data_IF_140989654861
#
_entry.id   IF_140989654861
#
_cell.length_a   1.000
_cell.length_b   1.000
_cell.length_c   1.000
_cell.angle_alpha   90.00
_cell.angle_beta   90.00
_cell.angle_gamma   90.00
#
_symmetry.space_group_name_H-M   'P 1'
#
loop_
_entity.id
_entity.type
_entity.pdbx_description
1 polymer ?
#
# COMPACT_ATOMS: atom_id res chain seq x y z
N UNK A 1 8.23 48.69 -36.12
CA UNK A 1 8.27 48.32 -34.91
C UNK A 1 7.02 47.20 -34.32
N UNK A 2 7.80 46.18 -33.71
CA UNK A 2 6.65 45.32 -33.85
C UNK A 2 6.38 44.95 -32.14
N UNK A 3 5.67 45.40 -31.89
CA UNK A 3 5.06 45.46 -30.05
C UNK A 3 4.94 43.89 -29.95
N UNK A 4 5.29 43.23 -29.30
CA UNK A 4 6.00 42.15 -28.34
C UNK A 4 4.29 42.10 -27.12
N UNK A 5 3.87 41.60 -27.10
CA UNK A 5 2.94 41.51 -25.86
C UNK A 5 3.23 40.04 -25.20
N UNK A 6 3.74 40.06 -24.02
CA UNK A 6 3.99 39.23 -23.21
C UNK A 6 2.58 37.90 -23.02
N UNK A 7 2.96 36.71 -22.96
CA UNK A 7 2.12 35.67 -22.88
C UNK A 7 1.45 35.64 -20.99
N UNK A 8 0.94 36.68 -20.71
CA UNK A 8 0.68 36.51 -19.19
C UNK A 8 -1.20 35.84 -19.38
N UNK A 9 -1.52 35.39 -20.30
CA UNK A 9 -3.11 34.84 -20.24
C UNK A 9 -3.38 33.54 -19.79
N UNK A 10 -1.65 32.43 -20.33
CA UNK A 10 -1.80 30.98 -20.73
C UNK A 10 -1.31 30.99 -18.83
N UNK A 11 -0.78 31.44 -18.03
CA UNK A 11 -0.35 31.12 -17.23
C UNK A 11 -1.44 30.80 -16.01
N UNK A 12 -2.55 32.28 -16.03
CA UNK A 12 -3.53 32.07 -15.17
C UNK A 12 -4.90 31.00 -15.58
N UNK A 13 -5.11 30.56 -17.12
CA UNK A 13 -5.89 29.80 -17.32
C UNK A 13 -5.29 28.57 -16.98
N UNK A 14 -3.99 27.95 -16.94
CA UNK A 14 -3.53 26.71 -16.79
C UNK A 14 -3.76 26.47 -15.17
N UNK A 15 -4.08 27.24 -14.15
CA UNK A 15 -3.74 27.24 -12.82
C UNK A 15 -5.05 27.65 -12.51
N UNK A 16 -6.09 27.75 -13.16
CA UNK A 16 -7.53 27.93 -13.03
C UNK A 16 -7.80 26.42 -13.59
N UNK A 17 -7.72 26.12 -14.46
CA UNK A 17 -8.02 24.90 -15.15
C UNK A 17 -7.42 23.60 -14.03
N UNK A 18 -6.21 23.52 -13.65
CA UNK A 18 -5.85 23.22 -12.62
C UNK A 18 -6.94 22.62 -11.48
N UNK A 19 -6.93 24.23 -10.72
CA UNK A 19 -7.87 24.32 -9.44
C UNK A 19 -9.12 23.27 -9.77
N UNK A 20 -9.94 23.69 -10.87
CA UNK A 20 -11.41 23.32 -11.24
C UNK A 20 -11.43 21.49 -11.19
N UNK A 21 -9.98 20.91 -11.89
CA UNK A 21 -9.84 19.91 -11.96
C UNK A 21 -9.87 18.52 -10.95
N UNK A 22 -8.82 19.50 -9.97
CA UNK A 22 -8.64 19.39 -8.21
C UNK A 22 -9.78 18.75 -7.51
N UNK A 23 -11.04 20.35 -7.86
CA UNK A 23 -12.49 20.05 -7.59
C UNK A 23 -12.95 18.73 -7.62
N UNK A 24 -12.86 18.09 -8.46
CA UNK A 24 -13.71 17.49 -9.67
C UNK A 24 -13.01 16.02 -8.63
N UNK A 25 -11.56 15.87 -8.70
CA UNK A 25 -11.59 14.49 -8.16
C UNK A 25 -11.70 14.25 -6.70
N UNK A 26 -11.12 15.75 -5.99
CA UNK A 26 -11.59 15.51 -4.88
C UNK A 26 -13.27 15.11 -4.25
N UNK A 27 -14.61 15.53 -4.82
CA UNK A 27 -15.95 15.32 -4.89
C UNK A 27 -16.18 13.96 -5.06
N UNK A 28 -15.51 13.37 -6.18
CA UNK A 28 -15.33 11.88 -6.96
C UNK A 28 -15.18 11.15 -5.55
N UNK A 29 -13.87 11.29 -4.97
CA UNK A 29 -13.61 10.57 -4.04
C UNK A 29 -14.53 11.03 -2.79
N UNK A 30 -14.64 11.80 -1.98
CA UNK A 30 -15.61 12.11 -1.46
C UNK A 30 -17.12 11.52 -1.44
N UNK A 31 -17.41 11.69 -2.49
CA UNK A 31 -18.80 10.98 -3.17
C UNK A 31 -18.70 9.68 -2.79
N UNK A 32 -17.73 8.79 -3.10
CA UNK A 32 -17.28 7.45 -3.13
C UNK A 32 -17.25 6.88 -1.48
N UNK A 33 -16.72 7.88 -0.76
CA UNK A 33 -16.31 7.66 0.64
C UNK A 33 -17.83 7.38 1.72
N UNK A 34 -18.57 8.33 1.14
CA UNK A 34 -20.09 8.90 1.96
C UNK A 34 -20.74 7.59 1.47
N UNK A 35 -20.97 6.99 -0.32
CA UNK A 35 -21.82 6.26 -0.57
C UNK A 35 -21.13 4.89 0.01
N UNK A 36 -20.06 4.03 0.32
CA UNK A 36 -19.61 3.58 1.02
C UNK A 36 -19.72 3.30 2.64
N UNK A 37 -19.66 4.53 3.08
CA UNK A 37 -20.03 4.94 4.66
C UNK A 37 -21.48 4.39 5.02
N UNK A 38 -22.61 4.98 4.33
CA UNK A 38 -23.79 4.78 4.22
C UNK A 38 -24.11 3.48 3.97
N UNK A 39 -23.44 2.58 3.23
CA UNK A 39 -23.92 1.11 2.64
C UNK A 39 -23.47 0.24 4.28
N UNK A 40 -22.01 0.80 4.71
CA UNK A 40 -21.29 0.47 5.80
C UNK A 40 -22.51 0.32 6.92
N UNK A 41 -23.27 1.19 7.37
CA UNK A 41 -24.06 1.75 8.61
C UNK A 41 -25.09 0.87 8.15
N UNK A 42 -25.78 0.79 6.97
CA UNK A 42 -26.74 -0.77 7.12
C UNK A 42 -26.46 -2.27 7.38
N UNK A 43 -25.21 -2.38 6.72
CA UNK A 43 -24.91 -4.02 6.59
C UNK A 43 -24.45 -4.07 8.35
N UNK A 44 -23.47 -2.97 9.36
CA UNK A 44 -23.25 -3.17 10.45
C UNK A 44 -24.19 -3.63 11.10
N UNK A 45 -25.72 -3.20 11.17
CA UNK A 45 -26.84 -3.04 12.00
C UNK A 45 -27.29 -4.35 11.61
N UNK A 46 -26.96 -5.09 10.85
CA UNK A 46 -27.36 -6.46 10.43
C UNK A 46 -26.11 -7.01 11.09
N UNK A 47 -24.78 -6.81 10.95
CA UNK A 47 -23.19 -7.69 11.30
C UNK A 47 -23.55 -7.94 12.86
N UNK A 48 -23.81 -6.66 13.62
CA UNK A 48 -23.85 -6.72 15.08
C UNK A 48 -24.24 -7.82 15.97
N UNK A 49 -25.34 -8.32 15.23
CA UNK A 49 -25.71 -9.62 15.81
C UNK A 49 -25.32 -11.02 15.42
N UNK A 50 -24.23 -11.00 14.34
CA UNK A 50 -24.16 -11.91 13.60
C UNK A 50 -23.19 -12.83 14.89
N UNK A 51 -23.21 -14.16 15.17
CA UNK A 51 -23.14 -14.75 16.47
C UNK A 51 -21.65 -15.35 16.09
N UNK A 52 -20.99 -15.02 15.17
CA UNK A 52 -19.12 -15.62 14.56
C UNK A 52 -18.41 -14.14 14.97
N UNK A 53 -18.92 -12.67 14.93
CA UNK A 53 -18.27 -11.58 15.10
C UNK A 53 -17.47 -11.83 16.43
N UNK A 54 -16.03 -11.24 16.05
CA UNK A 54 -15.29 -11.32 17.10
C UNK A 54 -15.41 -10.48 17.93
N UNK A 55 -15.03 -10.50 19.31
CA UNK A 55 -15.60 -9.62 20.37
C UNK A 55 -14.52 -8.93 20.72
N UNK A 56 -13.35 -8.78 20.57
CA UNK A 56 -11.66 -8.02 20.53
C UNK A 56 -11.13 -8.21 19.84
N UNK A 57 -11.61 -8.80 18.38
CA UNK A 57 -10.17 -8.53 17.64
C UNK A 57 -10.86 -7.33 16.51
N UNK A 58 -9.83 -6.45 15.84
CA UNK A 58 -9.73 -5.93 14.98
C UNK A 58 -10.62 -6.44 13.80
N UNK A 59 -11.78 -5.83 13.45
CA UNK A 59 -12.67 -6.69 12.86
C UNK A 59 -13.49 -5.28 11.96
N UNK A 60 -13.76 -5.35 10.74
CA UNK A 60 -14.59 -4.68 9.36
C UNK A 60 -15.79 -4.88 10.43
N UNK A 61 -16.73 -3.14 10.20
CA UNK A 61 -18.18 -3.26 10.86
C UNK A 61 -18.71 -4.35 10.22
N UNK A 62 -18.48 -4.42 8.89
CA UNK A 62 -19.48 -5.65 8.09
C UNK A 62 -18.53 -5.97 6.74
N UNK A 63 -19.02 -7.29 6.22
CA UNK A 63 -18.54 -7.30 4.84
C UNK A 63 -16.99 -8.01 4.95
N UNK A 64 -16.22 -7.38 3.94
CA UNK A 64 -14.83 -8.20 3.26
C UNK A 64 -13.65 -7.51 4.03
N UNK A 65 -12.51 -7.75 4.79
CA UNK A 65 -11.20 -7.29 5.78
C UNK A 65 -10.31 -8.40 5.07
N UNK A 66 -9.55 -7.54 4.86
CA UNK A 66 -8.27 -8.26 4.75
C UNK A 66 -7.03 -7.66 5.38
N UNK A 67 -6.08 -7.31 4.39
CA UNK A 67 -4.35 -7.05 4.91
C UNK A 67 -4.62 -5.75 5.70
N UNK A 68 -3.89 -6.13 7.10
CA UNK A 68 -3.79 -4.61 8.05
C UNK A 68 -2.94 -3.50 6.77
N UNK A 69 -2.85 -2.29 7.37
CA UNK A 69 -2.35 -1.20 6.56
C UNK A 69 -2.24 -0.13 7.57
N UNK A 70 -0.58 0.29 7.02
CA UNK A 70 -0.76 2.11 7.35
C UNK A 70 -0.74 1.97 8.95
N UNK A 71 -0.41 1.02 10.07
CA UNK A 71 -0.16 1.18 11.14
C UNK A 71 0.85 2.24 11.63
N UNK A 72 0.05 3.26 12.90
CA UNK A 72 1.03 4.69 12.96
C UNK A 72 0.87 5.12 14.31
N UNK A 73 1.30 5.87 14.85
CA UNK A 73 0.95 6.20 15.98
C UNK A 73 0.78 8.39 15.67
N UNK A 74 -0.21 9.07 15.72
CA UNK A 74 -0.55 10.16 14.87
C UNK A 74 -1.40 11.18 15.90
N UNK A 75 -1.28 11.91 16.13
CA UNK A 75 -2.31 13.14 17.12
C UNK A 75 -2.96 12.32 18.37
N UNK A 76 -1.62 11.25 18.90
CA UNK A 76 -2.19 10.83 20.14
C UNK A 76 -3.01 9.78 20.19
N UNK A 77 -3.44 9.17 19.40
CA UNK A 77 -4.22 8.03 18.94
C UNK A 77 -3.15 6.83 17.80
N UNK A 78 -3.16 5.55 18.19
CA UNK A 78 -2.64 4.50 17.71
C UNK A 78 -3.93 4.56 16.39
N UNK A 79 -3.27 4.77 14.92
CA UNK A 79 -4.26 4.68 13.90
C UNK A 79 -3.59 3.03 13.18
N UNK A 80 -5.00 2.53 12.76
CA UNK A 80 -4.82 1.02 12.34
C UNK A 80 -6.09 1.21 10.73
N UNK A 81 -5.33 1.15 9.38
CA UNK A 81 -6.16 0.98 8.29
C UNK A 81 -6.29 -0.75 7.76
N UNK A 82 -6.99 -0.60 6.71
CA UNK A 82 -6.83 -2.45 6.39
C UNK A 82 -7.64 -2.29 4.82
N UNK A 83 -7.37 -3.37 4.61
CA UNK A 83 -8.34 -3.67 3.39
C UNK A 83 -9.42 -3.95 3.36
N UNK A 84 -10.34 -3.45 2.26
CA UNK A 84 -11.60 -3.42 3.12
C UNK A 84 -12.73 -3.19 2.16
N UNK A 85 -13.92 -4.40 1.75
CA UNK A 85 -14.62 -4.08 0.60
C UNK A 85 -15.54 -3.73 1.18
N UNK A 86 -16.47 -2.48 0.70
CA UNK A 86 -17.67 -2.52 2.02
C UNK A 86 -19.09 -2.78 1.58
N UNK A 87 -19.03 -3.26 -0.01
CA UNK A 87 -20.51 -3.32 -0.43
C UNK A 87 -20.74 -5.39 -0.15
N UNK A 88 -19.76 -6.20 -0.28
CA UNK A 88 -20.15 -7.50 0.08
C UNK A 88 -18.83 -8.35 0.93
N UNK A 89 -19.40 -9.38 1.05
CA UNK A 89 -18.92 -10.00 1.61
C UNK A 89 -17.51 -11.28 0.95
N UNK A 90 -17.81 -10.39 -0.61
CA UNK A 90 -16.45 -11.27 -1.64
C UNK A 90 -15.55 -10.49 -1.52
N UNK A 91 -14.16 -10.45 -2.04
CA UNK A 91 -13.03 -9.73 -2.66
C UNK A 91 -13.91 -8.87 -3.57
N UNK A 92 -13.43 -7.52 -3.65
CA UNK A 92 -13.69 -6.98 -4.80
C UNK A 92 -12.74 -5.50 -4.52
N UNK A 93 -13.51 -4.35 -5.41
CA UNK A 93 -13.08 -2.91 -5.72
C UNK A 93 -12.54 -2.46 -3.96
N UNK A 94 -11.37 -2.45 -3.34
CA UNK A 94 -10.47 -2.59 -1.94
C UNK A 94 -10.59 -0.64 -1.91
N UNK A 95 -11.38 -0.38 -0.70
CA UNK A 95 -10.94 0.46 0.43
C UNK A 95 -10.08 0.44 1.42
N UNK A 96 -9.84 1.82 1.93
CA UNK A 96 -9.11 1.51 3.26
C UNK A 96 -10.48 1.87 4.43
N UNK A 97 -10.81 0.52 4.82
CA UNK A 97 -11.27 0.63 6.54
C UNK A 97 -10.32 1.49 7.58
N UNK A 98 -10.76 1.97 8.43
CA UNK A 98 -9.79 2.94 9.25
C UNK A 98 -10.21 2.43 10.84
N UNK A 99 -9.35 2.31 11.51
CA UNK A 99 -10.00 2.46 13.21
C UNK A 99 -8.71 2.95 13.85
N UNK A 100 -8.95 3.60 15.22
CA UNK A 100 -8.11 4.25 15.99
C UNK A 100 -8.01 4.22 17.44
N UNK A 101 -7.54 3.62 18.23
CA UNK A 101 -7.31 3.61 19.60
C UNK A 101 -6.40 4.60 20.26
N UNK A 102 -6.28 4.43 21.99
CA UNK A 102 -5.29 5.30 22.81
C UNK A 102 -4.35 4.27 23.59
N UNK A 103 -4.83 2.85 23.61
CA UNK A 103 -4.54 1.81 24.25
C UNK A 103 -3.99 0.45 23.49
N UNK A 104 -4.58 0.49 22.19
CA UNK A 104 -3.71 -1.06 21.38
C UNK A 104 -4.76 -1.49 21.58
N UNK A 105 -5.73 -1.89 22.62
CA UNK A 105 -6.97 -2.65 23.61
C UNK A 105 -7.93 -2.32 22.31
N UNK A 106 -8.99 -1.02 22.95
CA UNK A 106 -9.62 -0.58 23.16
C UNK A 106 -9.84 0.50 21.46
N UNK A 107 -10.31 0.10 20.02
CA UNK A 107 -10.46 0.18 19.07
C UNK A 107 -11.73 0.88 18.79
N UNK A 108 -11.87 1.70 18.20
CA UNK A 108 -12.89 2.46 17.49
C UNK A 108 -13.22 3.25 15.89
N UNK A 109 -14.08 2.27 15.20
CA UNK A 109 -13.90 3.01 14.30
C UNK A 109 -14.00 4.15 13.51
N UNK A 110 -13.35 4.75 12.62
CA UNK A 110 -12.98 5.85 11.86
C UNK A 110 -13.77 5.79 10.72
N UNK A 111 -14.13 7.14 10.23
CA UNK A 111 -14.56 7.18 8.53
C UNK A 111 -13.32 6.31 8.12
N UNK A 112 -14.04 5.64 6.71
CA UNK A 112 -13.21 5.12 5.91
C UNK A 112 -12.23 5.85 5.23
N UNK A 113 -11.14 5.97 4.73
CA UNK A 113 -9.51 6.60 4.83
C UNK A 113 -9.45 6.44 2.89
N UNK A 114 -10.01 5.81 2.03
CA UNK A 114 -9.62 5.77 1.07
C UNK A 114 -10.87 4.78 0.33
N UNK A 115 -11.27 5.39 -1.06
CA UNK A 115 -12.36 5.20 -1.68
C UNK A 115 -11.39 4.84 -3.40
N UNK A 116 -11.27 3.90 -4.07
CA UNK A 116 -11.19 3.78 -5.48
C UNK A 116 -12.10 4.47 -6.87
N UNK A 117 -11.56 5.46 -7.17
CA UNK A 117 -12.24 6.59 -7.97
C UNK A 117 -11.32 7.31 -9.00
N UNK A 118 -10.15 6.83 -8.78
CA UNK A 118 -9.32 7.56 -10.07
C UNK A 118 -8.68 6.57 -10.98
N UNK A 119 -8.53 6.83 -12.31
CA UNK A 119 -7.97 6.42 -13.20
C UNK A 119 -6.62 4.83 -12.95
N UNK A 120 -6.01 5.51 -12.00
CA UNK A 120 -4.91 4.35 -11.35
C UNK A 120 -5.29 3.84 -10.35
N UNK A 121 -6.65 4.06 -10.12
CA UNK A 121 -7.16 3.20 -8.52
C UNK A 121 -8.58 2.66 -8.83
N UNK A 122 -8.86 2.74 -10.18
CA UNK A 122 -10.80 2.43 -10.24
C UNK A 122 -10.62 1.31 -9.86
N UNK A 123 -10.16 0.35 -9.41
CA UNK A 123 -10.35 -1.18 -9.62
C UNK A 123 -9.88 -1.67 -8.18
N UNK A 124 -9.52 -0.91 -6.94
CA UNK A 124 -8.46 -1.23 -5.75
C UNK A 124 -7.71 -0.16 -5.41
N UNK A 125 -7.74 0.37 -3.70
CA UNK A 125 -6.92 0.92 -3.15
C UNK A 125 -5.84 0.28 -2.10
N UNK A 126 -5.13 -0.40 -3.08
CA UNK A 126 -4.34 -1.66 -2.34
C UNK A 126 -3.47 -1.70 -1.76
N UNK A 127 -3.38 -2.60 -0.57
CA UNK A 127 -2.29 -2.37 0.52
C UNK A 127 -0.95 -1.37 0.79
N UNK A 128 -0.17 -0.94 1.48
CA UNK A 128 0.86 -0.08 1.91
C UNK A 128 0.90 0.50 3.24
N UNK A 129 1.31 1.87 3.39
CA UNK A 129 1.98 2.45 4.86
C UNK A 129 1.46 3.14 5.06
N UNK A 130 1.93 3.71 6.21
CA UNK A 130 1.86 5.62 6.49
C UNK A 130 2.97 6.34 7.15
N UNK A 131 3.55 6.94 7.16
CA UNK A 131 4.29 7.84 8.03
C UNK A 131 3.55 9.27 8.24
N UNK A 132 4.22 9.73 9.10
CA UNK A 132 4.23 11.44 9.47
C UNK A 132 5.34 11.97 9.03
N UNK A 133 4.95 13.24 8.29
CA UNK A 133 5.63 14.31 8.13
C UNK A 133 5.18 15.76 8.78
N UNK A 134 5.77 16.38 9.20
CA UNK A 134 5.59 18.26 9.57
C UNK A 134 3.83 18.09 9.78
N UNK A 135 3.17 17.09 10.66
CA UNK A 135 2.25 17.11 11.23
C UNK A 135 0.90 16.79 10.39
N UNK A 136 1.58 16.29 8.77
CA UNK A 136 0.79 15.61 8.03
C UNK A 136 1.01 13.81 8.26
N UNK A 137 -0.12 13.37 8.12
CA UNK A 137 -0.05 11.96 7.64
C UNK A 137 -0.27 11.31 6.52
N UNK A 138 0.97 10.40 5.62
CA UNK A 138 0.88 10.27 4.77
C UNK A 138 0.64 9.02 4.64
N UNK A 139 -0.59 8.53 3.82
CA UNK A 139 -0.59 6.92 3.27
C UNK A 139 -0.42 6.64 1.96
N UNK A 140 0.41 5.88 2.20
CA UNK A 140 1.14 5.46 0.81
C UNK A 140 0.62 3.93 0.21
N UNK A 141 -0.03 3.76 -0.58
CA UNK A 141 -0.73 2.43 -1.15
C UNK A 141 -0.69 2.22 -2.49
N UNK A 142 -1.17 1.12 -3.06
CA UNK A 142 -0.77 0.56 -4.48
C UNK A 142 -2.49 0.73 -5.34
N UNK A 143 -1.98 2.34 -6.12
CA UNK A 143 -3.29 1.53 -7.05
C UNK A 143 -3.52 0.69 -7.93
N UNK A 144 -4.79 0.08 -7.92
CA UNK A 144 -5.00 -1.19 -8.61
C UNK A 144 -5.54 -0.92 -9.94
N UNK A 145 -5.25 -1.42 -11.37
CA UNK A 145 -6.76 -1.41 -12.29
C UNK A 145 -6.47 -2.84 -13.00
N UNK A 146 -7.55 -3.08 -13.52
CA UNK A 146 -7.98 -4.36 -14.15
C UNK A 146 -7.98 -4.16 -15.38
N UNK A 147 -6.85 -4.59 -16.58
CA UNK A 147 -7.08 -4.03 -17.50
C UNK A 147 -7.68 -4.65 -18.62
N UNK A 148 -8.14 -5.81 -18.31
CA UNK A 148 -9.05 -6.66 -19.36
C UNK A 148 -10.18 -7.23 -18.40
N UNK A 149 -11.19 -6.78 -18.14
CA UNK A 149 -12.46 -7.09 -17.25
C UNK A 149 -12.80 -8.95 -17.96
N UNK A 150 -12.32 -9.16 -18.64
CA UNK A 150 -13.05 -10.34 -19.59
C UNK A 150 -12.16 -11.83 -19.43
N UNK A 151 -11.13 -11.62 -19.21
CA UNK A 151 -10.17 -12.47 -19.10
C UNK A 151 -9.72 -12.03 -17.61
N UNK A 152 -10.17 -13.02 -16.32
CA UNK A 152 -9.57 -12.64 -15.21
C UNK A 152 -8.51 -13.13 -14.80
N UNK A 153 -7.36 -13.13 -15.63
CA UNK A 153 -5.72 -13.35 -15.49
C UNK A 153 -4.84 -12.20 -15.18
N UNK A 154 -4.60 -12.53 -13.85
CA UNK A 154 -3.48 -12.19 -13.10
C UNK A 154 -2.17 -11.23 -13.90
N UNK A 155 -2.14 -11.50 -15.06
CA UNK A 155 -1.51 -11.01 -16.22
C UNK A 155 -1.54 -9.87 -16.82
N UNK A 156 -3.87 -9.35 -16.84
CA UNK A 156 -4.34 -8.34 -16.90
C UNK A 156 -4.28 -6.93 -15.94
N UNK A 157 -3.25 -6.60 -15.58
CA UNK A 157 -3.72 -5.82 -14.46
C UNK A 157 -2.24 -4.41 -14.26
N UNK A 158 -2.35 -3.31 -13.85
CA UNK A 158 -1.59 -2.27 -13.79
C UNK A 158 -1.46 -1.68 -12.00
N UNK A 159 -0.47 -1.65 -11.81
CA UNK A 159 -0.56 -1.53 -9.67
C UNK A 159 0.98 -0.77 -10.02
N UNK A 160 0.30 0.68 -9.57
CA UNK A 160 1.30 1.91 -9.85
C UNK A 160 1.01 2.14 -8.04
N UNK A 161 2.31 3.40 -7.74
CA UNK A 161 2.18 3.58 -6.04
C UNK A 161 1.88 5.25 -6.06
N UNK A 162 0.81 5.08 -5.15
CA UNK A 162 0.09 6.39 -5.07
C UNK A 162 0.57 6.91 -3.73
N UNK A 163 -0.33 8.27 -2.94
CA UNK A 163 -0.43 8.77 -2.00
C UNK A 163 -1.62 9.74 -1.79
N UNK A 164 -2.07 9.52 -0.29
CA UNK A 164 -2.69 10.43 -0.02
C UNK A 164 -2.67 10.94 1.32
N UNK A 165 -3.04 12.09 1.67
CA UNK A 165 -2.40 13.15 2.90
C UNK A 165 -3.88 13.14 3.69
N UNK A 166 -3.41 13.67 5.14
CA UNK A 166 -4.44 14.09 5.82
C UNK A 166 -3.34 14.91 6.97
N UNK A 167 -3.85 16.37 7.30
CA UNK A 167 -3.71 17.04 8.47
C UNK A 167 -4.45 16.79 9.81
N UNK A 168 -5.77 16.24 9.54
CA UNK A 168 -6.31 15.73 10.85
C UNK A 168 -6.53 13.74 11.30
N UNK A 169 -5.70 13.41 10.38
CA UNK A 169 -6.45 11.84 10.67
C UNK A 169 -7.17 11.39 10.48
N UNK A 170 -8.22 11.62 9.79
CA UNK A 170 -9.70 11.20 9.86
C UNK A 170 -9.92 11.33 8.39
N UNK A 171 -9.66 13.05 8.03
CA UNK A 171 -10.36 12.93 6.22
C UNK A 171 -8.87 13.15 5.31
N UNK A 172 -8.97 12.18 4.59
CA UNK A 172 -7.71 12.09 3.51
C UNK A 172 -8.04 12.45 2.38
N UNK A 173 -7.02 13.24 1.56
CA UNK A 173 -7.33 13.60 0.08
C UNK A 173 -6.06 12.97 -1.01
N UNK A 174 -6.51 12.56 -1.74
CA UNK A 174 -5.39 11.84 -3.10
C UNK A 174 -4.63 13.28 -3.21
N UNK A 175 -3.20 12.93 -3.77
CA UNK A 175 -2.85 13.86 -4.48
C UNK A 175 -2.75 13.94 -5.40
N UNK A 176 -2.70 14.61 -6.43
CA UNK A 176 -3.28 15.25 -7.82
C UNK A 176 -1.64 14.52 -8.73
N UNK A 177 -0.56 14.45 -8.50
CA UNK A 177 0.25 13.80 -9.27
C UNK A 177 0.20 12.31 -8.99
N UNK A 178 -0.63 11.98 -8.70
CA UNK A 178 -0.47 10.36 -8.53
C UNK A 178 -0.99 9.75 -10.12
N UNK A 179 -0.76 8.59 -9.82
CA UNK A 179 0.73 8.11 -9.53
C UNK A 179 2.00 8.73 -9.12
N UNK A 180 2.67 8.54 -7.46
CA UNK A 180 3.97 9.30 -7.70
C UNK A 180 4.91 8.49 -8.18
N UNK A 181 4.69 6.78 -8.56
CA UNK A 181 5.64 5.81 -9.07
C UNK A 181 4.87 5.09 -9.47
N UNK A 182 5.19 4.98 -11.02
CA UNK A 182 4.15 4.31 -12.75
C UNK A 182 5.42 3.46 -13.11
N UNK A 183 4.86 2.98 -13.73
CA UNK A 183 6.08 1.96 -14.79
C UNK A 183 6.67 2.52 -15.67
N UNK A 184 6.38 3.90 -15.83
CA UNK A 184 7.74 4.89 -17.01
C UNK A 184 8.78 5.38 -16.54
N UNK A 185 8.32 5.23 -14.95
CA UNK A 185 10.03 5.89 -14.15
C UNK A 185 10.88 4.49 -13.56
N UNK A 186 10.71 3.42 -14.28
CA UNK A 186 11.65 2.38 -14.21
C UNK A 186 13.13 2.78 -14.48
N UNK A 187 13.82 2.06 -14.10
CA UNK A 187 15.10 2.03 -15.05
C UNK A 187 15.21 1.43 -16.36
N UNK A 188 15.24 1.45 -17.52
CA UNK A 188 15.11 0.29 -18.68
C UNK A 188 16.02 -1.26 -18.51
N UNK A 189 16.72 -1.34 -17.46
CA UNK A 189 17.27 -2.58 -17.08
C UNK A 189 16.48 -2.91 -15.69
N UNK A 190 16.04 -2.44 -15.71
CA UNK A 190 14.86 -3.39 -14.34
C UNK A 190 14.57 -4.42 -15.09
N UNK A 191 14.45 -5.56 -14.21
CA UNK A 191 13.64 -6.75 -14.75
C UNK A 191 11.94 -6.32 -13.74
N UNK A 192 10.83 -6.41 -14.01
CA UNK A 192 10.13 -6.12 -13.59
C UNK A 192 8.54 -6.49 -14.48
N UNK A 193 7.84 -6.90 -13.99
CA UNK A 193 6.38 -6.99 -14.24
C UNK A 193 5.40 -5.58 -13.78
N UNK A 194 4.71 -5.34 -14.65
CA UNK A 194 4.03 -4.02 -14.42
C UNK A 194 2.68 -4.33 -13.17
N UNK A 195 2.20 -5.72 -13.65
CA UNK A 195 0.96 -6.06 -12.80
C UNK A 195 1.35 -6.82 -11.42
N UNK A 196 2.91 -6.69 -11.01
CA UNK A 196 3.19 -7.46 -9.94
C UNK A 196 4.33 -5.88 -9.10
N UNK A 197 3.84 -5.03 -8.72
CA UNK A 197 4.81 -3.88 -8.09
C UNK A 197 4.08 -3.35 -7.15
N UNK A 198 3.58 -4.15 -5.75
CA UNK A 198 2.63 -3.61 -4.77
C UNK A 198 3.35 -3.05 -3.21
N UNK A 199 2.19 -2.97 -2.50
CA UNK A 199 2.34 -3.01 -0.76
C UNK A 199 3.66 -1.80 -0.51
N UNK A 200 3.49 -0.89 -0.61
CA UNK A 200 5.08 0.25 -0.59
C UNK A 200 5.26 0.17 1.25
N UNK A 201 6.02 -0.08 1.66
CA UNK A 201 6.92 0.40 3.29
C UNK A 201 7.34 1.33 3.22
N UNK A 202 7.02 2.59 3.76
CA UNK A 202 7.92 4.05 4.00
C UNK A 202 8.49 4.13 5.31
N UNK A 203 9.64 3.93 5.17
CA UNK A 203 10.51 4.84 6.96
C UNK A 203 11.78 6.02 6.51
N UNK A 204 11.78 6.50 7.61
CA UNK A 204 12.77 7.09 8.05
C UNK A 204 13.88 7.12 8.55
N UNK A 205 14.99 7.20 7.58
CA UNK A 205 16.26 7.17 8.23
C UNK A 205 17.79 8.07 8.03
N UNK A 206 18.09 8.67 8.95
CA UNK A 206 18.69 10.06 9.18
C UNK A 206 17.50 11.23 8.33
N UNK A 207 18.16 11.54 7.26
CA UNK A 207 16.92 12.98 6.93
C UNK A 207 16.96 12.29 5.56
N UNK A 208 17.15 11.21 4.80
CA UNK A 208 15.88 10.76 3.71
C UNK A 208 15.14 9.66 4.48
N UNK A 209 13.93 9.40 3.88
CA UNK A 209 13.01 8.30 3.55
C UNK A 209 13.08 7.43 2.38
N UNK A 210 12.90 6.46 2.92
CA UNK A 210 13.14 4.91 2.02
C UNK A 210 11.88 4.32 1.80
N UNK A 211 11.37 3.64 0.78
CA UNK A 211 10.35 2.95 0.29
C UNK A 211 10.88 1.81 -0.18
N UNK A 212 10.22 0.14 0.35
CA UNK A 212 10.32 -1.01 -0.45
C UNK A 212 9.18 -1.43 -0.76
N UNK A 213 9.06 -1.82 -1.83
CA UNK A 213 7.79 -2.24 -2.74
C UNK A 213 8.18 -3.42 -3.32
N UNK A 214 7.25 -4.37 -3.05
CA UNK A 214 7.50 -5.77 -3.63
C UNK A 214 7.19 -5.57 -5.16
N UNK A 215 8.01 -6.65 -5.76
CA UNK A 215 7.91 -7.23 -6.88
C UNK A 215 7.76 -8.20 -7.95
N UNK A 216 7.74 -8.94 -8.96
CA UNK A 216 7.97 -9.83 -9.51
C UNK A 216 8.80 -9.52 -10.91
N UNK A 217 9.89 -10.36 -11.02
CA UNK A 217 10.39 -10.27 -12.39
C UNK A 217 9.66 -11.20 -13.76
N UNK A 218 10.47 -10.94 -14.71
CA UNK A 218 10.08 -11.49 -16.18
C UNK A 218 10.01 -12.69 -15.91
N UNK A 219 11.00 -13.36 -15.51
CA UNK A 219 10.80 -14.70 -14.85
C UNK A 219 10.41 -15.20 -13.71
N UNK A 220 9.51 -14.74 -13.02
CA UNK A 220 8.47 -15.31 -12.43
C UNK A 220 9.33 -15.24 -10.96
N UNK A 221 10.33 -14.49 -10.55
CA UNK A 221 10.86 -14.31 -9.19
C UNK A 221 11.00 -13.32 -8.69
N UNK A 222 10.21 -13.64 -7.13
CA UNK A 222 9.69 -12.30 -6.24
C UNK A 222 11.00 -11.88 -5.72
N UNK A 223 10.91 -10.49 -5.58
CA UNK A 223 12.12 -9.28 -5.53
C UNK A 223 11.39 -8.20 -4.41
N UNK A 224 12.16 -7.53 -3.98
CA UNK A 224 11.74 -5.83 -3.07
C UNK A 224 12.69 -4.82 -3.17
N UNK A 225 11.97 -4.14 -4.20
CA UNK A 225 12.90 -2.67 -4.45
C UNK A 225 12.58 -1.63 -3.54
N UNK A 226 14.14 -0.64 -3.40
CA UNK A 226 13.91 0.03 -2.81
C UNK A 226 14.02 1.64 -3.67
N UNK A 227 13.81 2.79 -2.85
CA UNK A 227 13.48 4.03 -3.16
C UNK A 227 14.22 4.29 -2.41
N UNK A 228 14.60 5.79 -2.44
CA UNK A 228 14.64 7.33 -1.62
C UNK A 228 13.82 8.32 -1.78
N UNK A 229 13.47 9.22 -1.03
CA UNK A 229 13.21 10.29 -1.19
C UNK A 229 13.84 11.63 -0.15
N UNK A 230 13.63 12.79 -0.49
CA UNK A 230 13.85 13.94 0.61
C UNK A 230 12.40 14.35 1.17
N UNK A 231 11.38 14.14 0.05
CA UNK A 231 9.82 15.00 0.55
C UNK A 231 9.06 13.78 0.30
N UNK A 232 9.02 12.67 0.37
CA UNK A 232 7.93 11.59 0.68
C UNK A 232 7.06 11.67 -1.09
N UNK A 233 7.37 12.71 -1.54
CA UNK A 233 6.91 12.70 -3.19
C UNK A 233 7.15 12.76 -4.83
N UNK A 234 8.84 12.92 -4.57
CA UNK A 234 9.62 12.57 -5.52
C UNK A 234 10.30 11.13 -4.73
N UNK A 235 10.53 10.11 -5.84
CA UNK A 235 11.01 8.86 -5.41
C UNK A 235 12.05 8.40 -6.24
N UNK A 236 13.51 8.59 -6.17
CA UNK A 236 14.62 7.74 -6.87
C UNK A 236 14.60 6.44 -6.80
N UNK A 237 14.80 5.46 -7.62
CA UNK A 237 15.11 4.29 -7.37
C UNK A 237 16.54 3.78 -7.26
N UNK A 238 16.40 3.42 -6.33
CA UNK A 238 18.25 2.94 -5.50
C UNK A 238 18.96 1.48 -5.95
N UNK A 239 17.57 0.41 -6.09
CA UNK A 239 18.29 -0.62 -6.16
C UNK A 239 17.32 -1.71 -5.87
N UNK A 240 17.79 -3.46 -6.64
CA UNK A 240 16.88 -3.90 -5.70
C UNK A 240 17.43 -4.62 -4.58
N UNK A 241 16.83 -4.22 -3.32
CA UNK A 241 17.15 -4.57 -1.90
C UNK A 241 17.22 -6.14 -1.62
N UNK A 242 16.51 -6.93 -2.05
CA UNK A 242 16.45 -8.14 -1.90
C UNK A 242 15.85 -8.61 -2.87
N UNK A 243 16.09 -10.52 -3.19
CA UNK A 243 15.30 -10.91 -4.28
C UNK A 243 15.31 -12.41 -4.10
N UNK A 244 14.36 -13.17 -4.30
CA UNK A 244 14.47 -14.82 -4.31
C UNK A 244 15.92 -15.57 -5.37
N UNK A 245 16.58 -16.62 -4.97
CA UNK A 245 17.09 -16.97 -5.56
C UNK A 245 16.95 -18.39 -6.06
N UNK A 246 17.61 -19.30 -7.27
CA UNK A 246 17.56 -20.15 -7.69
C UNK A 246 17.04 -21.39 -6.66
N UNK A 247 17.95 -21.29 -5.87
CA UNK A 247 18.46 -22.29 -4.90
C UNK A 247 17.23 -22.23 -3.58
N UNK A 248 17.31 -21.22 -3.34
CA UNK A 248 16.00 -20.97 -2.47
C UNK A 248 14.71 -21.29 -2.65
N UNK A 249 13.94 -21.08 -3.86
CA UNK A 249 12.73 -20.94 -4.50
C UNK A 249 12.10 -20.17 -3.29
N UNK A 250 11.86 -18.97 -3.09
CA UNK A 250 10.93 -18.04 -2.08
C UNK A 250 10.12 -17.50 -3.36
N UNK A 251 9.41 -18.17 -4.19
CA UNK A 251 7.93 -17.93 -4.68
C UNK A 251 8.65 -17.41 -5.90
N UNK A 252 7.08 -16.88 -6.74
CA UNK A 252 7.22 -16.08 -7.85
C UNK A 252 7.14 -14.39 -7.70
N UNK A 253 6.75 -13.95 -6.51
CA UNK A 253 5.95 -12.69 -6.06
C UNK A 253 6.28 -12.31 -4.17
N UNK A 254 7.16 -11.72 -3.86
CA UNK A 254 7.02 -10.81 -2.47
C UNK A 254 6.15 -9.84 -2.30
N UNK A 255 5.03 -10.34 -1.61
CA UNK A 255 4.08 -9.45 -1.02
C UNK A 255 4.47 -8.54 0.15
N UNK A 256 3.89 -7.53 0.35
CA UNK A 256 4.49 -6.94 1.72
C UNK A 256 5.10 -6.60 2.66
N UNK A 257 6.57 -6.24 1.88
CA UNK A 257 7.50 -6.04 2.12
C UNK A 257 7.14 -4.79 3.33
N UNK A 258 7.80 -5.00 4.40
CA UNK A 258 8.08 -4.58 5.82
C UNK A 258 9.47 -4.23 6.50
N UNK A 259 9.89 -3.39 6.62
CA UNK A 259 11.37 -3.31 6.98
C UNK A 259 11.63 -2.38 8.42
N UNK A 260 12.18 -3.06 9.46
CA UNK A 260 11.92 -2.29 10.78
C UNK A 260 13.42 -3.20 11.12
N UNK A 261 14.11 -2.11 12.35
CA UNK A 261 14.78 -2.36 13.45
C UNK A 261 14.19 -2.60 14.29
N UNK A 262 14.35 -4.16 15.40
CA UNK A 262 13.69 -4.35 16.58
C UNK A 262 15.18 -4.91 16.88
N UNK A 263 15.29 -4.72 18.52
CA UNK A 263 16.34 -5.12 19.57
C UNK A 263 17.74 -4.98 18.59
N UNK A 264 18.18 -3.56 17.81
CA UNK A 264 19.64 -3.63 16.82
C UNK A 264 19.56 -4.55 15.84
N UNK A 265 18.32 -5.30 15.33
CA UNK A 265 18.64 -6.06 14.40
C UNK A 265 17.43 -5.46 13.18
N UNK A 266 18.17 -5.63 12.24
CA UNK A 266 17.42 -5.27 10.81
C UNK A 266 16.67 -6.06 10.89
N UNK A 267 15.35 -5.94 9.93
CA UNK A 267 14.70 -7.14 9.57
C UNK A 267 13.79 -6.80 8.44
N UNK A 268 13.68 -7.61 7.68
CA UNK A 268 12.80 -7.59 6.48
C UNK A 268 11.50 -8.68 6.06
N UNK A 269 11.04 -8.47 6.50
CA UNK A 269 9.36 -8.83 6.39
C UNK A 269 9.11 -8.83 5.32
N UNK A 270 8.14 -10.32 4.84
CA UNK A 270 7.93 -10.24 3.57
C UNK A 270 6.76 -11.37 3.36
N UNK A 271 5.81 -11.10 2.30
CA UNK A 271 4.85 -12.47 2.41
C UNK A 271 5.02 -13.09 0.80
N UNK A 272 5.90 -14.47 0.42
CA UNK A 272 6.21 -14.60 -0.30
C UNK A 272 5.02 -16.06 -1.16
N UNK A 273 5.00 -15.35 -2.29
CA UNK A 273 3.84 -16.50 -2.98
C UNK A 273 4.38 -17.30 -4.03
N UNK A 274 3.63 -18.88 -4.03
CA UNK A 274 4.17 -20.10 -4.42
C UNK A 274 5.44 -20.73 -3.87
N UNK A 275 5.73 -20.50 -2.46
CA UNK A 275 6.63 -21.11 -2.04
C UNK A 275 5.72 -23.06 -1.90
N UNK A 276 6.78 -23.66 -2.66
CA UNK A 276 6.58 -25.50 -2.18
C UNK A 276 6.61 -25.82 -0.84
N UNK A 277 5.55 -26.58 0.03
CA UNK A 277 6.18 -27.05 1.08
C UNK A 277 7.28 -28.11 1.19
N UNK A 278 8.44 -27.81 2.37
CA UNK A 278 9.26 -28.50 2.90
C UNK A 278 8.80 -29.06 4.40
N UNK A 279 8.77 -30.60 4.17
CA UNK A 279 8.47 -31.09 5.42
C UNK A 279 7.90 -30.35 5.98
N UNK A 280 7.58 -29.81 7.16
CA UNK A 280 7.22 -28.88 8.05
C UNK A 280 6.69 -27.40 7.94
N UNK A 281 7.51 -27.22 7.09
CA UNK A 281 7.36 -25.59 6.82
C UNK A 281 6.55 -25.18 5.70
N UNK A 282 5.89 -24.59 5.14
CA UNK A 282 5.48 -23.83 4.36
C UNK A 282 3.80 -24.69 3.90
N UNK A 283 3.57 -25.06 4.78
CA UNK A 283 2.37 -25.81 4.43
C UNK A 283 1.31 -25.23 4.12
N UNK A 284 1.04 -23.26 4.45
CA UNK A 284 -0.21 -22.65 3.74
C UNK A 284 -0.26 -22.12 2.49
N UNK A 285 -1.07 -21.93 1.59
CA UNK A 285 -1.21 -21.43 0.58
C UNK A 285 -0.11 -20.50 0.38
N UNK A 286 -0.28 -19.37 1.33
CA UNK A 286 0.39 -18.41 1.50
C UNK A 286 1.14 -18.01 2.57
N UNK A 287 2.24 -17.19 2.80
CA UNK A 287 3.63 -17.61 3.45
C UNK A 287 3.81 -15.93 3.41
N UNK A 288 4.04 -16.25 5.70
CA UNK A 288 4.73 -14.69 5.59
C UNK A 288 6.28 -15.33 6.96
N UNK A 289 7.09 -14.23 6.48
CA UNK A 289 8.17 -14.90 7.32
C UNK A 289 9.00 -13.48 6.75
N UNK A 290 10.26 -13.51 7.48
CA UNK A 290 11.40 -12.45 7.53
C UNK A 290 13.03 -12.76 7.33
N UNK A 291 13.77 -12.27 7.11
CA UNK A 291 15.28 -12.44 7.39
C UNK A 291 15.76 -11.61 7.86
N UNK A 292 16.53 -11.64 9.05
CA UNK A 292 17.64 -10.80 9.90
C UNK A 292 18.71 -10.44 9.02
N UNK A 293 19.49 -9.66 9.08
CA UNK A 293 20.06 -9.00 8.37
C UNK A 293 21.10 -7.20 8.56
N UNK A 294 21.65 -6.77 7.41
CA UNK A 294 21.47 -5.40 7.72
C UNK A 294 21.64 -4.69 6.45
N UNK A 295 21.26 -3.52 6.23
CA UNK A 295 20.94 -2.32 5.33
C UNK A 295 21.63 -1.72 4.84
N UNK A 296 22.98 -1.79 3.75
CA UNK A 296 23.63 -0.68 3.15
C UNK A 296 22.91 -0.12 2.61
N UNK A 297 22.42 1.13 3.08
CA UNK A 297 21.74 2.50 2.69
C UNK A 297 22.41 3.18 1.77
N UNK A 298 23.90 2.98 1.45
CA UNK A 298 24.36 3.22 -0.21
C UNK A 298 24.58 2.70 -1.27
N UNK A 299 24.41 1.69 -0.90
CA UNK A 299 24.21 0.35 -2.08
C UNK A 299 22.28 -0.07 -2.96
N UNK A 300 21.62 0.17 -1.16
CA UNK A 300 20.63 0.10 -1.44
C UNK A 300 20.12 -2.01 -1.38
N UNK A 301 21.58 -2.54 -1.17
CA UNK A 301 21.24 -3.88 -0.41
C UNK A 301 20.93 -4.14 0.55
N UNK A 302 19.75 -5.49 1.31
CA UNK A 302 20.04 -5.82 2.52
C UNK A 302 20.79 -7.39 1.97
N UNK A 303 21.49 -7.08 3.14
CA UNK A 303 23.18 -8.30 3.61
C UNK A 303 22.11 -9.04 4.33
N UNK A 304 21.52 -9.92 3.92
CA UNK A 304 20.67 -11.23 4.89
C UNK A 304 21.64 -12.01 5.71
N UNK A 305 21.49 -12.27 6.40
CA UNK A 305 22.21 -12.97 7.81
C UNK A 305 21.66 -14.31 7.90
N UNK A 306 20.49 -14.80 7.81
CA UNK A 306 19.89 -16.08 8.02
C UNK A 306 19.28 -16.80 6.58
N UNK A 307 18.29 -17.78 6.49
CA UNK A 307 17.71 -18.17 5.63
C UNK A 307 16.13 -17.78 6.19
N UNK A 308 15.48 -17.43 4.86
CA UNK A 308 14.07 -17.51 5.31
C UNK A 308 13.31 -17.93 6.71
N UNK A 309 13.02 -17.04 7.84
CA UNK A 309 11.98 -18.18 8.59
C UNK A 309 10.82 -17.32 8.64
N UNK A 310 10.31 -18.88 8.70
CA UNK A 310 8.46 -18.54 8.95
C UNK A 310 7.81 -17.70 10.16
N UNK A 311 7.14 -16.62 10.08
CA UNK A 311 6.68 -15.71 11.94
C UNK A 311 5.98 -16.63 12.25
N UNK A 312 4.96 -17.62 11.79
CA UNK A 312 3.60 -18.37 12.17
C UNK A 312 3.96 -20.05 11.39
N UNK A 313 3.80 -20.57 12.42
CA UNK A 313 3.32 -22.20 11.77
C UNK A 313 1.74 -22.55 11.35
N UNK A 314 0.95 -21.53 11.81
CA UNK A 314 -0.49 -22.05 12.17
C UNK A 314 -0.91 -21.79 10.15
N UNK A 315 -1.95 -22.49 9.85
CA UNK A 315 -2.61 -22.55 8.99
C UNK A 315 -3.85 -20.98 8.82
N UNK A 316 -3.73 -19.99 9.71
CA UNK A 316 -4.77 -18.68 9.82
C UNK A 316 -3.87 -17.64 9.67
N UNK A 317 -2.39 -17.96 9.86
CA UNK A 317 -1.52 -16.90 9.39
C UNK A 317 -1.04 -16.46 7.92
N UNK A 318 -1.14 -15.34 7.64
CA UNK A 318 -0.22 -14.52 5.90
C UNK A 318 0.24 -13.38 6.70
#
# INVERSE_FOLDING_TARGET
>A
MDFIFPNIFNQKSNQFYKFVIIGVKNLKHNEALLKAEKFQQKMETIAQNDYWKPQYHIAAPANWINDPNGFCFYKGEYHLFYQYHPYSSQWGPMHWGHVASKDLVNWKTKPIALAPTDEYDRDGCFSGSAIEKDNTLYLFYTGHVVLDKENDKDDAQLQTQCVAISEDGINFKKLENNPIINIDSFPEDLNILKEHFRDPKVWKYNDMYYKVVGAQTTEKTGQALIYKSKDLLNWEFVNVMAMSTEEENLGFMWECPNFAEIDNHEVLILSPQGVEPEGNKFLNLHQSGYFLGKMDYNTGIFERENDFEMLDYGFDFY
#
